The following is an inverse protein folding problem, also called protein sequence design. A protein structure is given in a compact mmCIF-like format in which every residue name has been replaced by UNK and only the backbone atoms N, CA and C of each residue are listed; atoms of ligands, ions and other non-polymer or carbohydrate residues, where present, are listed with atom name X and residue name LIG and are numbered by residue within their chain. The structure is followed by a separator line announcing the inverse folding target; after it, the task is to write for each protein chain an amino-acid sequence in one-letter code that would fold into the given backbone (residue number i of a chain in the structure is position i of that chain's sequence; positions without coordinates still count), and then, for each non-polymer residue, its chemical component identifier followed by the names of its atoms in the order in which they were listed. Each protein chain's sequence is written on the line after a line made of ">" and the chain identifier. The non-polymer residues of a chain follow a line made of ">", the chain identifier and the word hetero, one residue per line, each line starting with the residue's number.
data_IF_768116930061
#
_entry.id   IF_768116930061
#
_cell.length_a   1.000
_cell.length_b   1.000
_cell.length_c   1.000
_cell.angle_alpha   90.00
_cell.angle_beta   90.00
_cell.angle_gamma   90.00
#
_symmetry.space_group_name_H-M   'P 1'
#
loop_
_entity.id
_entity.type
_entity.pdbx_description
1 polymer ?
#
# COMPACT_ATOMS: atom_id res chain seq x y z
N UNK A 1 9.45 -16.51 15.07
CA UNK A 1 8.21 -16.54 13.48
C UNK A 1 6.75 -16.08 14.09
N UNK A 2 6.79 -15.91 15.74
CA UNK A 2 5.27 -15.00 15.80
C UNK A 2 5.50 -13.70 15.49
N UNK A 3 6.58 -13.34 15.53
CA UNK A 3 6.44 -11.32 15.31
C UNK A 3 6.46 -11.44 13.51
N UNK A 4 6.82 -12.47 12.71
CA UNK A 4 6.52 -12.23 11.23
C UNK A 4 4.97 -12.44 11.03
N UNK A 5 4.80 -12.98 11.11
CA UNK A 5 3.09 -13.92 11.48
C UNK A 5 2.34 -12.51 11.82
N UNK A 6 2.74 -11.87 12.72
CA UNK A 6 1.80 -10.68 13.52
C UNK A 6 2.52 -9.55 12.39
N UNK A 7 3.55 -9.34 12.03
CA UNK A 7 3.82 -7.89 10.91
C UNK A 7 2.92 -8.17 9.66
N UNK A 8 2.84 -9.41 9.39
CA UNK A 8 2.11 -9.67 8.39
C UNK A 8 0.56 -9.70 8.49
N UNK A 9 0.09 -10.40 9.51
CA UNK A 9 -1.02 -9.96 9.89
C UNK A 9 -1.61 -8.36 9.93
N UNK A 10 -0.88 -7.40 10.51
CA UNK A 10 -0.79 -5.69 10.60
C UNK A 10 -0.86 -5.26 9.43
N UNK A 11 -0.11 -5.64 8.54
CA UNK A 11 0.45 -4.62 7.38
C UNK A 11 0.43 -5.68 5.87
N UNK A 12 -0.70 -6.72 6.52
CA UNK A 12 -1.02 -7.20 4.60
C UNK A 12 -2.30 -8.02 4.69
N UNK A 13 -2.53 -8.10 3.60
CA UNK A 13 -4.47 -9.11 3.55
C UNK A 13 -4.03 -10.58 3.41
N UNK A 14 -2.61 -11.03 3.30
CA UNK A 14 -1.86 -12.47 3.14
C UNK A 14 -2.50 -13.25 4.43
N UNK A 15 -3.15 -14.36 4.26
CA UNK A 15 -4.09 -15.05 5.15
C UNK A 15 -2.73 -15.56 6.27
N UNK A 16 -2.76 -14.80 7.47
CA UNK A 16 -1.82 -15.63 8.29
C UNK A 16 -2.34 -16.40 9.46
N UNK A 17 -1.85 -17.28 9.94
CA UNK A 17 -2.38 -18.63 11.06
C UNK A 17 -2.64 -17.56 12.08
N UNK A 18 -3.52 -17.85 12.94
CA UNK A 18 -4.33 -17.00 13.96
C UNK A 18 -2.64 -17.22 15.21
N UNK A 19 -2.38 -16.08 15.91
CA UNK A 19 -1.61 -16.41 16.83
C UNK A 19 -2.16 -15.68 18.35
N UNK A 20 -1.58 -15.54 19.29
CA UNK A 20 -1.51 -14.78 19.90
C UNK A 20 -0.50 -13.66 20.34
N UNK A 21 -1.22 -12.52 20.73
CA UNK A 21 -0.70 -11.17 20.56
C UNK A 21 -0.51 -10.95 21.81
N UNK A 22 1.12 -11.10 22.19
CA UNK A 22 2.01 -10.89 23.27
C UNK A 22 3.16 -9.54 23.14
N UNK A 23 3.17 -8.66 24.15
CA UNK A 23 4.02 -7.72 23.98
C UNK A 23 5.27 -7.47 23.54
N UNK A 24 6.08 -9.06 23.93
CA UNK A 24 7.19 -8.94 22.86
C UNK A 24 7.41 -9.18 21.61
N UNK A 25 6.21 -9.81 21.39
CA UNK A 25 6.27 -10.33 19.72
C UNK A 25 5.52 -9.02 18.93
N UNK A 26 4.97 -7.92 19.93
CA UNK A 26 4.45 -7.19 18.96
C UNK A 26 5.40 -5.88 19.01
N UNK A 27 6.22 -6.19 19.76
CA UNK A 27 7.68 -5.22 19.60
C UNK A 27 8.75 -5.83 18.50
N UNK A 28 8.47 -6.93 18.45
CA UNK A 28 9.43 -7.52 17.42
C UNK A 28 8.72 -7.55 15.73
N UNK A 29 7.21 -7.12 15.87
CA UNK A 29 6.79 -7.11 14.38
C UNK A 29 6.99 -5.84 13.23
N UNK A 30 7.97 -4.73 14.16
CA UNK A 30 8.32 -3.55 13.28
C UNK A 30 9.46 -4.19 12.85
N UNK A 31 10.47 -5.01 13.56
CA UNK A 31 11.51 -5.21 12.72
C UNK A 31 11.18 -6.40 11.45
N UNK A 32 10.34 -7.10 11.60
CA UNK A 32 9.94 -7.70 10.46
C UNK A 32 9.02 -7.22 9.63
N UNK A 33 8.46 -6.15 9.65
CA UNK A 33 7.79 -5.10 8.62
C UNK A 33 8.56 -4.99 6.86
N UNK A 34 9.59 -4.42 7.14
CA UNK A 34 10.42 -4.75 6.06
C UNK A 34 10.31 -6.09 4.82
N UNK A 35 10.69 -7.32 5.59
CA UNK A 35 10.10 -8.69 4.67
C UNK A 35 8.01 -8.59 4.20
N UNK A 36 7.53 -7.57 4.80
CA UNK A 36 6.27 -7.36 4.35
C UNK A 36 6.44 -6.83 3.04
N UNK A 37 7.02 -5.72 2.72
CA UNK A 37 7.82 -4.96 1.55
C UNK A 37 8.48 -5.98 0.70
N UNK A 38 9.24 -7.20 0.69
CA UNK A 38 9.89 -8.06 0.58
C UNK A 38 8.81 -8.28 -0.35
N UNK A 39 7.89 -8.84 0.02
CA UNK A 39 7.20 -10.42 -0.34
C UNK A 39 5.84 -9.42 -1.16
N UNK A 40 5.49 -8.24 -0.89
CA UNK A 40 4.82 -7.28 -2.15
C UNK A 40 5.89 -7.45 -3.40
N UNK A 41 6.75 -6.22 -2.86
CA UNK A 41 7.52 -6.12 -3.85
C UNK A 41 8.31 -7.49 -4.95
N UNK A 42 8.19 -8.86 -4.54
CA UNK A 42 8.36 -10.12 -5.32
C UNK A 42 7.21 -10.30 -6.41
N UNK A 43 6.05 -9.77 -5.58
CA UNK A 43 4.98 -10.37 -6.41
C UNK A 43 4.70 -8.97 -7.32
N UNK A 44 4.67 -7.73 -7.24
CA UNK A 44 4.84 -6.91 -8.26
C UNK A 44 5.94 -7.13 -9.28
N UNK A 45 7.08 -7.71 -8.82
CA UNK A 45 8.28 -7.67 -10.37
C UNK A 45 7.83 -8.64 -10.84
N UNK A 46 7.39 -10.29 -10.60
CA UNK A 46 6.29 -10.83 -11.28
C UNK A 46 5.75 -10.65 -12.14
N UNK A 47 4.68 -9.56 -11.61
CA UNK A 47 3.79 -9.10 -12.19
C UNK A 47 4.50 -8.08 -13.37
N UNK A 48 4.94 -7.53 -13.16
CA UNK A 48 5.70 -6.58 -14.35
C UNK A 48 6.32 -7.53 -15.81
N UNK A 49 6.90 -8.44 -14.98
CA UNK A 49 7.85 -9.52 -15.90
C UNK A 49 6.37 -9.85 -16.70
N UNK A 50 5.69 -10.94 -15.91
CA UNK A 50 4.78 -11.36 -16.89
C UNK A 50 3.66 -10.29 -18.05
N UNK A 51 3.51 -9.39 -16.98
CA UNK A 51 2.81 -8.67 -18.20
C UNK A 51 3.63 -8.15 -19.13
N UNK A 52 5.05 -7.36 -19.42
CA UNK A 52 5.92 -6.96 -20.18
C UNK A 52 6.47 -8.66 -20.86
N UNK A 53 6.20 -9.98 -20.49
CA UNK A 53 6.05 -10.83 -21.74
C UNK A 53 4.90 -11.10 -22.19
N UNK A 54 3.90 -10.70 -21.84
CA UNK A 54 2.23 -10.48 -22.97
C UNK A 54 1.85 -9.50 -23.82
N UNK A 55 2.93 -8.27 -23.34
CA UNK A 55 2.44 -7.10 -24.27
C UNK A 55 1.03 -6.70 -23.46
N UNK A 56 1.12 -6.36 -22.47
CA UNK A 56 0.09 -5.87 -21.60
C UNK A 56 0.58 -4.41 -21.24
N UNK A 57 1.13 -3.47 -22.00
CA UNK A 57 1.09 -2.14 -21.35
C UNK A 57 -0.08 -1.53 -20.03
N UNK A 58 -1.39 -1.21 -20.62
CA UNK A 58 -2.10 -0.67 -20.23
C UNK A 58 -2.82 -1.68 -18.83
N UNK A 59 -2.27 -2.75 -18.89
CA UNK A 59 -2.50 -4.09 -17.67
C UNK A 59 -1.51 -3.75 -16.55
N UNK A 60 -0.21 -3.91 -17.02
CA UNK A 60 1.03 -3.71 -16.14
C UNK A 60 0.66 -2.28 -15.52
N UNK A 61 0.48 -1.46 -16.03
CA UNK A 61 0.46 -0.03 -14.98
C UNK A 61 -0.69 -0.38 -13.98
N UNK A 62 -1.87 -0.62 -15.02
CA UNK A 62 -3.10 -0.39 -13.56
C UNK A 62 -2.94 -2.08 -12.14
N UNK A 63 -1.89 -2.90 -12.60
CA UNK A 63 -1.25 -4.32 -11.77
C UNK A 63 -0.14 -3.76 -10.94
N UNK A 64 0.33 -2.38 -11.28
CA UNK A 64 1.58 -1.71 -10.37
C UNK A 64 0.85 -1.00 -9.75
N UNK A 65 0.10 -0.55 -9.78
CA UNK A 65 -0.93 0.25 -8.44
C UNK A 65 -1.79 -0.61 -8.00
N UNK A 66 -2.44 -1.36 -8.75
CA UNK A 66 -3.42 -2.34 -7.84
C UNK A 66 -3.16 -3.53 -6.67
N UNK A 67 -1.87 -3.92 -7.05
CA UNK A 67 -1.21 -5.40 -6.55
C UNK A 67 -0.80 -4.88 -5.16
N UNK A 68 0.35 -3.64 -4.93
CA UNK A 68 0.52 -3.37 -3.54
C UNK A 68 -0.71 -2.81 -2.49
N UNK A 69 -1.44 -1.87 -3.41
CA UNK A 69 -2.93 -1.94 -2.21
C UNK A 69 -3.44 -2.75 -1.82
N UNK A 70 -3.91 -3.82 -2.67
CA UNK A 70 -4.71 -5.21 -2.31
C UNK A 70 -4.07 -5.99 -1.57
N UNK A 71 -2.47 -6.25 -1.87
CA UNK A 71 -1.75 -7.11 -0.55
C UNK A 71 -1.31 -6.10 0.51
N UNK A 72 -1.36 -4.73 0.57
CA UNK A 72 -1.26 -4.75 1.68
C UNK A 72 -3.00 -4.00 2.51
N UNK A 73 -3.68 -4.34 1.83
CA UNK A 73 -5.12 -4.12 2.10
C UNK A 73 -5.31 -2.43 2.43
N UNK A 74 -4.57 -1.56 1.27
CA UNK A 74 -5.18 0.00 1.26
C UNK A 74 -4.86 0.71 3.00
N UNK A 75 -3.92 -0.04 4.34
CA UNK A 75 -4.15 0.30 4.90
C UNK A 75 -3.29 1.80 5.07
N UNK A 76 -1.87 2.19 3.97
CA UNK A 76 -1.70 3.32 3.77
C UNK A 76 -2.45 4.28 3.11
N UNK A 77 -3.38 3.69 2.32
CA UNK A 77 -3.78 4.87 1.07
C UNK A 77 -5.36 4.88 1.95
N UNK A 78 -5.85 4.62 3.07
CA UNK A 78 -6.72 4.75 4.12
C UNK A 78 -6.15 6.22 4.92
N UNK A 79 -5.29 6.04 5.53
CA UNK A 79 -4.55 6.87 6.11
C UNK A 79 -4.04 7.84 5.51
N UNK A 80 -4.03 8.02 4.14
CA UNK A 80 -3.37 8.96 3.27
C UNK A 80 -4.91 10.10 2.98
N UNK A 81 -5.87 9.39 2.74
CA UNK A 81 -7.49 9.32 2.68
C UNK A 81 -8.13 10.36 3.56
N UNK A 82 -7.91 9.60 5.08
CA UNK A 82 -8.12 10.57 5.96
C UNK A 82 -7.63 11.58 6.41
N UNK A 83 -6.26 11.49 6.10
CA UNK A 83 -5.35 12.78 6.16
C UNK A 83 -5.39 13.57 5.47
N UNK A 84 -6.18 13.67 3.56
CA UNK A 84 -6.78 14.83 2.92
C UNK A 84 -8.03 15.14 3.64
N UNK A 85 -8.86 14.52 4.28
CA UNK A 85 -10.35 15.33 4.89
C UNK A 85 -9.85 16.00 5.50
N UNK A 86 -8.25 15.51 6.50
CA UNK A 86 -8.81 16.54 7.75
C UNK A 86 -7.63 17.60 7.44
N UNK A 87 -6.86 17.96 6.86
CA UNK A 87 -6.33 19.18 5.97
C UNK A 87 -6.83 19.71 5.52
N UNK A 88 -7.99 19.56 4.77
CA UNK A 88 -8.95 20.21 3.47
C UNK A 88 -9.90 20.53 4.62
N UNK A 89 -10.44 20.02 5.77
CA UNK A 89 -11.27 20.92 7.05
C UNK A 89 -11.12 21.95 6.70
N UNK A 90 -9.91 22.84 6.94
CA UNK A 90 -9.81 24.14 7.41
C UNK A 90 -10.15 24.40 8.60
N UNK A 91 -10.12 23.16 9.91
CA UNK A 91 -10.98 23.28 11.11
C UNK A 91 -9.23 23.08 12.07
N UNK A 92 -9.66 23.88 13.67
CA UNK A 92 -8.60 23.68 14.37
C UNK A 92 -8.48 21.89 14.70
N UNK A 93 -7.06 22.17 15.25
CA UNK A 93 -6.02 20.77 15.32
C UNK A 93 -7.02 20.10 16.45
N UNK A 94 -8.02 20.32 16.97
CA UNK A 94 -8.74 19.59 18.10
C UNK A 94 -9.71 18.88 16.98
N UNK A 95 -10.18 19.40 15.87
CA UNK A 95 -11.59 19.08 15.14
C UNK A 95 -11.12 18.20 13.75
N UNK A 96 -9.67 18.27 13.56
CA UNK A 96 -8.58 17.18 12.80
C UNK A 96 -8.30 16.23 13.48
N UNK A 97 -8.30 15.98 14.57
CA UNK A 97 -8.18 14.83 14.60
C UNK A 97 -9.12 14.02 15.22
N UNK A 98 -10.40 15.19 15.72
CA UNK A 98 -11.51 14.48 15.67
C UNK A 98 -12.16 13.40 13.78
N UNK A 99 -11.73 14.00 13.05
CA UNK A 99 -12.26 14.08 11.57
C UNK A 99 -11.05 12.34 11.42
N UNK A 100 -9.62 12.42 11.84
CA UNK A 100 -9.00 11.30 11.61
C UNK A 100 -9.66 9.83 12.30
N UNK A 101 -10.46 9.99 13.55
CA UNK A 101 -11.16 8.87 14.26
C UNK A 101 -12.53 9.01 13.21
N UNK A 102 -12.74 9.12 12.60
CA UNK A 102 -14.11 8.99 12.16
C UNK A 102 -14.47 8.35 11.06
N UNK A 103 -14.83 7.49 10.96
CA UNK A 103 -15.37 5.95 9.87
C UNK A 103 -15.55 6.58 8.91
N UNK A 104 -16.06 7.78 8.31
CA UNK A 104 -16.91 8.50 7.52
C UNK A 104 -16.22 8.94 6.69
N UNK A 105 -15.82 8.58 5.36
CA UNK A 105 -14.76 9.15 3.84
C UNK A 105 -15.57 10.67 3.79
N UNK A 106 -15.20 11.52 3.38
CA UNK A 106 -15.28 12.99 3.04
C UNK A 106 -14.83 13.42 1.51
N UNK A 107 -15.39 14.28 0.93
CA UNK A 107 -15.48 14.11 -0.59
C UNK A 107 -13.93 14.59 -0.88
N UNK A 108 -13.04 14.88 0.05
CA UNK A 108 -11.40 15.88 -0.68
C UNK A 108 -10.90 13.60 -0.18
N UNK A 109 -11.12 13.25 0.55
CA UNK A 109 -10.38 11.75 0.63
C UNK A 109 -10.74 11.04 -1.01
N UNK A 110 -11.90 10.93 -1.00
CA UNK A 110 -12.18 10.71 -2.65
C UNK A 110 -11.25 11.67 -3.54
N UNK A 111 -11.48 12.92 -3.64
CA UNK A 111 -10.76 13.59 -4.75
C UNK A 111 -9.61 13.22 -4.98
N UNK A 112 -8.73 13.32 -3.52
CA UNK A 112 -7.10 12.88 -3.33
C UNK A 112 -6.90 11.42 -4.03
N UNK A 113 -7.74 10.69 -3.30
CA UNK A 113 -7.27 8.70 -3.73
C UNK A 113 -7.58 8.83 -5.41
N UNK A 114 -8.80 9.77 -5.96
CA UNK A 114 -8.84 9.48 -7.36
C UNK A 114 -7.91 10.19 -8.06
N UNK A 115 -7.15 11.33 -7.58
CA UNK A 115 -6.09 11.90 -8.28
C UNK A 115 -5.04 11.05 -7.92
N UNK A 116 -4.67 10.24 -6.73
CA UNK A 116 -3.17 9.46 -6.38
C UNK A 116 -3.26 8.63 -7.31
N UNK A 117 -4.90 7.20 -7.13
CA UNK A 117 -4.87 6.31 -8.43
C UNK A 117 -4.41 6.64 -9.46
N UNK A 118 -5.19 8.22 -10.48
CA UNK A 118 -4.58 8.46 -11.76
C UNK A 118 -3.14 8.89 -12.42
N UNK A 119 -2.70 9.34 -11.62
CA UNK A 119 -1.24 10.03 -11.38
C UNK A 119 -0.66 8.83 -11.33
N UNK A 120 -0.37 7.77 -10.25
CA UNK A 120 0.10 6.74 -9.88
C UNK A 120 0.24 5.65 -11.33
N UNK A 121 -1.09 5.84 -11.91
CA UNK A 121 -1.51 4.91 -13.25
C UNK A 121 -0.75 5.47 -14.47
N UNK A 122 -0.92 6.93 -14.66
CA UNK A 122 -0.07 7.43 -15.39
C UNK A 122 1.17 7.29 -15.45
N UNK A 123 2.18 7.38 -14.14
CA UNK A 123 3.77 7.66 -14.09
C UNK A 123 3.76 6.23 -14.61
N UNK A 124 3.02 5.11 -14.24
CA UNK A 124 3.09 3.73 -14.07
C UNK A 124 3.62 3.28 -15.76
N UNK A 125 3.01 4.01 -16.53
CA UNK A 125 2.43 3.92 -18.30
C UNK A 125 4.02 4.61 -18.78
N UNK A 126 4.73 5.63 -18.58
CA UNK A 126 5.67 5.90 -18.43
C UNK A 126 6.86 5.57 -18.39
N UNK A 127 7.07 4.31 -17.01
CA UNK A 127 8.48 3.62 -16.59
C UNK A 127 8.34 2.70 -17.58
N UNK A 128 9.56 2.63 -17.72
CA UNK A 128 10.43 1.44 -18.13
C UNK A 128 10.61 0.25 -17.60
N UNK A 129 10.17 -0.87 -17.67
CA UNK A 129 10.25 -1.69 -16.77
C UNK A 129 10.94 -2.93 -17.14
N UNK A 130 12.05 -2.89 -17.97
CA UNK A 130 12.95 -3.82 -18.11
C UNK A 130 14.21 -3.54 -17.67
N UNK A 131 14.37 -5.13 -17.64
CA UNK A 131 16.03 -5.26 -17.06
C UNK A 131 15.64 -5.14 -15.38
N UNK A 132 17.05 -4.44 -14.82
CA UNK A 132 16.99 -4.35 -13.46
C UNK A 132 16.38 -2.99 -13.17
N UNK A 133 15.73 -2.02 -13.80
CA UNK A 133 14.45 -1.31 -13.64
C UNK A 133 13.42 -1.70 -12.88
N UNK A 134 13.26 -2.58 -12.78
CA UNK A 134 11.64 -3.40 -12.76
C UNK A 134 12.12 -3.59 -10.99
N UNK A 135 13.32 -3.98 -10.93
CA UNK A 135 13.41 -5.07 -9.43
C UNK A 135 13.89 -3.49 -8.30
N UNK A 136 14.63 -2.50 -8.92
CA UNK A 136 14.40 -1.42 -8.70
C UNK A 136 13.46 -0.97 -7.66
N UNK A 137 12.21 -1.01 -8.81
CA UNK A 137 11.40 -0.06 -8.60
C UNK A 137 9.92 -1.27 -7.60
N UNK A 138 10.36 -2.58 -7.43
CA UNK A 138 9.74 -3.54 -6.47
C UNK A 138 10.30 -3.60 -5.27
N UNK A 139 11.45 -2.71 -4.86
CA UNK A 139 12.26 -3.15 -3.86
C UNK A 139 11.97 -1.82 -2.98
N UNK A 140 11.80 -0.24 -3.67
CA UNK A 140 11.81 1.12 -3.28
C UNK A 140 10.46 1.14 -2.79
#
# INVERSE_FOLDING_TARGET
>A
MKSVIIAFAMYSKIPMPHVEWDKRSLSWALCAFPLVGVVIGAVLYGWLYLADFLDLTALKAAGAVALPLALSGCIHLDGFCDTCDALSSHQSRERKLEILKDSHTGAFAIICCGLYLLVSYALWREVNTAGESALILALG
#
